data_IF_429036111441
#
_entry.id   IF_429036111441
#
_cell.length_a   1.000
_cell.length_b   1.000
_cell.length_c   1.000
_cell.angle_alpha   90.00
_cell.angle_beta   90.00
_cell.angle_gamma   90.00
#
_symmetry.space_group_name_H-M   'P 1'
#
loop_
_entity.id
_entity.type
_entity.pdbx_description
1 polymer ?
#
# COMPACT_ATOMS: atom_id res chain seq x y z
N UNK A 1 -50.27 -28.34 -53.27
CA UNK A 1 -49.72 -27.29 -52.02
C UNK A 1 -48.64 -27.62 -51.45
N UNK A 2 -47.41 -27.39 -51.15
CA UNK A 2 -46.59 -28.52 -50.99
C UNK A 2 -45.91 -27.85 -49.44
N UNK A 3 -46.02 -28.32 -48.25
CA UNK A 3 -45.47 -28.23 -47.01
C UNK A 3 -43.94 -27.86 -46.80
N UNK A 4 -43.41 -26.87 -46.78
CA UNK A 4 -41.92 -26.76 -46.40
C UNK A 4 -41.59 -26.68 -45.40
N UNK A 5 -41.36 -28.02 -44.67
CA UNK A 5 -40.69 -28.31 -43.43
C UNK A 5 -39.69 -27.73 -43.36
N UNK A 6 -39.48 -26.47 -41.75
CA UNK A 6 -38.56 -25.58 -42.09
C UNK A 6 -38.14 -26.53 -40.69
N UNK A 7 -36.74 -27.11 -41.18
CA UNK A 7 -35.31 -27.72 -40.46
C UNK A 7 -35.09 -26.74 -39.40
N UNK A 8 -35.35 -26.47 -37.88
CA UNK A 8 -34.62 -25.95 -36.99
C UNK A 8 -33.44 -26.34 -36.60
N UNK A 9 -32.09 -25.81 -37.45
CA UNK A 9 -30.78 -26.22 -37.41
C UNK A 9 -30.33 -25.45 -35.84
N UNK A 10 -30.46 -25.87 -34.81
CA UNK A 10 -30.32 -26.10 -34.18
C UNK A 10 -28.62 -25.84 -33.16
N UNK A 11 -28.40 -24.61 -33.41
CA UNK A 11 -27.07 -24.04 -33.56
C UNK A 11 -26.41 -24.56 -32.06
N UNK A 12 -25.19 -25.45 -31.71
CA UNK A 12 -24.91 -26.14 -30.83
C UNK A 12 -24.23 -24.95 -29.89
N UNK A 13 -23.58 -23.97 -30.54
CA UNK A 13 -22.96 -22.65 -29.83
C UNK A 13 -23.17 -21.43 -30.13
N UNK A 14 -23.73 -20.97 -30.21
CA UNK A 14 -24.07 -19.39 -30.47
C UNK A 14 -22.77 -18.70 -31.06
N UNK A 15 -22.65 -17.86 -31.93
CA UNK A 15 -21.15 -16.45 -32.03
C UNK A 15 -21.56 -15.98 -31.27
N UNK A 16 -22.95 -15.05 -30.99
CA UNK A 16 -22.81 -14.26 -30.19
C UNK A 16 -22.90 -14.45 -28.61
N UNK A 17 -22.95 -15.46 -28.17
CA UNK A 17 -22.65 -16.21 -27.02
C UNK A 17 -20.89 -16.45 -26.61
N UNK A 18 -20.26 -16.49 -27.26
CA UNK A 18 -18.97 -16.64 -27.47
C UNK A 18 -18.47 -15.48 -27.42
N UNK A 19 -19.37 -14.75 -28.27
CA UNK A 19 -18.07 -13.07 -28.22
C UNK A 19 -18.39 -12.33 -27.24
N UNK A 20 -19.68 -12.46 -26.71
CA UNK A 20 -20.04 -12.01 -24.91
C UNK A 20 -19.08 -12.46 -23.85
N UNK A 21 -19.12 -14.22 -24.07
CA UNK A 21 -18.19 -14.56 -22.92
C UNK A 21 -16.63 -13.98 -23.42
N UNK A 22 -16.43 -13.71 -24.62
CA UNK A 22 -14.80 -13.19 -24.87
C UNK A 22 -14.69 -11.76 -24.32
N UNK A 23 -15.62 -10.79 -24.32
CA UNK A 23 -15.95 -9.33 -24.35
C UNK A 23 -16.12 -9.13 -22.74
N UNK A 24 -16.39 -10.48 -22.12
CA UNK A 24 -16.65 -10.56 -20.49
C UNK A 24 -15.54 -10.42 -19.86
N UNK A 25 -14.88 -11.73 -20.65
CA UNK A 25 -13.41 -11.62 -20.07
C UNK A 25 -11.86 -10.75 -20.06
N UNK A 26 -12.28 -9.70 -21.24
CA UNK A 26 -11.62 -8.97 -21.39
C UNK A 26 -11.58 -7.62 -20.44
N UNK A 27 -12.74 -7.55 -20.15
CA UNK A 27 -13.73 -6.50 -19.24
C UNK A 27 -13.31 -6.77 -17.98
N UNK A 28 -13.34 -8.08 -17.45
CA UNK A 28 -12.93 -8.44 -16.47
C UNK A 28 -11.26 -7.97 -16.30
N UNK A 29 -10.55 -8.82 -16.84
CA UNK A 29 -9.60 -9.00 -16.82
C UNK A 29 -8.64 -7.19 -17.30
N UNK A 30 -9.27 -6.31 -18.04
CA UNK A 30 -9.30 -5.23 -17.58
C UNK A 30 -9.36 -4.57 -15.87
N UNK A 31 -10.58 -4.76 -15.46
CA UNK A 31 -11.17 -3.98 -14.23
C UNK A 31 -10.58 -4.56 -13.38
N UNK A 32 -9.45 -5.99 -13.14
CA UNK A 32 -8.84 -6.69 -12.42
C UNK A 32 -7.60 -5.79 -12.65
N UNK A 33 -6.78 -5.77 -13.40
CA UNK A 33 -5.52 -5.11 -14.11
C UNK A 33 -5.37 -3.69 -13.03
N UNK A 34 -6.63 -3.04 -13.49
CA UNK A 34 -6.42 -1.45 -13.31
C UNK A 34 -6.74 -1.70 -11.74
N UNK A 35 -7.85 -2.43 -11.47
CA UNK A 35 -8.05 -2.24 -9.82
C UNK A 35 -6.88 -2.57 -8.86
N UNK A 36 -6.14 -3.80 -9.33
CA UNK A 36 -4.75 -3.94 -8.89
C UNK A 36 -3.47 -2.48 -8.61
N UNK A 37 -3.75 -2.33 -10.02
CA UNK A 37 -2.68 -1.26 -10.24
C UNK A 37 -3.05 0.31 -8.86
N UNK A 38 -4.77 0.49 -8.98
CA UNK A 38 -5.28 1.36 -8.65
C UNK A 38 -4.78 1.27 -6.67
N UNK A 39 -5.25 0.33 -6.55
CA UNK A 39 -4.82 -0.50 -5.00
C UNK A 39 -3.50 -0.63 -4.81
N UNK A 40 -2.28 -0.93 -5.64
CA UNK A 40 -0.71 -0.46 -5.20
C UNK A 40 -0.74 1.24 -5.52
N UNK A 41 -1.14 1.87 -6.07
CA UNK A 41 -0.89 3.24 -6.05
C UNK A 41 -1.53 3.85 -5.02
N UNK A 42 -2.24 3.78 -4.23
CA UNK A 42 -3.10 3.96 -3.08
C UNK A 42 -2.06 3.58 -2.03
N UNK A 43 -1.77 2.57 -2.11
CA UNK A 43 -0.60 2.32 -0.89
C UNK A 43 0.62 2.69 -0.71
N UNK A 44 1.45 2.94 -2.44
CA UNK A 44 2.28 4.03 -2.41
C UNK A 44 2.34 5.15 -2.06
N UNK A 45 1.17 6.04 -1.95
CA UNK A 45 0.95 7.28 -1.19
C UNK A 45 1.53 7.68 0.46
N UNK A 46 0.59 5.89 1.06
CA UNK A 46 0.86 5.61 2.14
C UNK A 46 2.52 5.95 3.05
N UNK A 47 3.18 4.83 1.95
CA UNK A 47 4.88 4.44 1.71
C UNK A 47 5.45 6.19 1.16
N UNK A 48 4.76 6.86 0.47
CA UNK A 48 5.98 8.25 0.82
C UNK A 48 5.88 9.12 1.76
N UNK A 49 4.50 8.80 2.46
CA UNK A 49 4.53 9.54 3.84
C UNK A 49 5.34 8.64 4.75
N UNK A 50 5.22 7.25 4.86
CA UNK A 50 6.47 6.93 5.80
C UNK A 50 7.93 6.69 5.53
N UNK A 51 8.48 7.28 4.28
CA UNK A 51 9.77 7.56 4.02
C UNK A 51 9.57 8.70 4.61
N UNK A 52 8.91 10.27 4.59
CA UNK A 52 9.06 11.05 4.74
C UNK A 52 9.22 11.30 6.20
N UNK A 53 8.37 10.66 7.09
CA UNK A 53 8.71 11.06 8.43
C UNK A 53 9.77 10.09 9.06
N UNK A 54 10.49 8.15 8.33
CA UNK A 54 11.91 8.37 8.68
C UNK A 54 12.69 8.93 8.32
N UNK A 55 12.59 9.73 6.90
CA UNK A 55 13.87 10.72 7.10
C UNK A 55 13.57 11.40 7.89
N UNK A 56 12.11 12.31 8.29
CA UNK A 56 12.59 13.16 9.68
C UNK A 56 13.13 12.70 10.75
N UNK A 57 13.43 11.47 11.07
CA UNK A 57 13.96 10.88 12.19
C UNK A 57 15.22 11.18 12.35
N UNK A 58 15.67 10.92 10.79
CA UNK A 58 17.41 10.76 11.35
C UNK A 58 17.71 12.53 11.38
N UNK A 59 17.25 13.45 10.38
CA UNK A 59 17.04 14.73 10.90
C UNK A 59 16.74 15.19 12.62
N UNK A 60 15.60 14.87 12.90
CA UNK A 60 15.92 14.81 14.73
C UNK A 60 16.86 14.39 15.42
N UNK A 61 17.31 13.01 14.63
CA UNK A 61 18.60 12.22 15.41
C UNK A 61 19.77 13.32 15.82
N UNK A 62 19.87 14.05 14.63
CA UNK A 62 21.24 14.81 14.43
C UNK A 62 20.55 16.10 15.46
N UNK A 63 19.43 16.77 15.03
CA UNK A 63 19.13 17.79 16.52
C UNK A 63 19.38 17.33 17.69
N UNK A 64 18.41 16.00 18.01
CA UNK A 64 19.14 16.05 19.55
C UNK A 64 20.35 15.97 20.14
N UNK A 65 21.38 15.33 19.30
CA UNK A 65 23.01 15.55 19.21
C UNK A 65 23.42 17.15 20.03
N UNK A 66 23.27 17.88 18.51
CA UNK A 66 23.31 18.83 18.87
C UNK A 66 22.93 19.93 19.94
N UNK A 67 21.52 19.40 20.57
CA UNK A 67 20.75 20.19 21.49
C UNK A 67 21.18 19.63 23.05
N UNK A 68 21.92 18.37 23.04
CA UNK A 68 22.78 17.78 24.15
C UNK A 68 24.32 18.50 24.15
N UNK A 69 24.97 18.76 22.79
CA UNK A 69 26.25 19.07 23.30
C UNK A 69 26.36 20.66 23.56
N UNK A 70 24.96 21.59 23.22
CA UNK A 70 25.17 22.83 23.26
C UNK A 70 24.07 23.02 24.78
N UNK A 71 23.52 22.17 25.34
CA UNK A 71 23.14 22.91 26.35
C UNK A 71 21.52 23.18 26.37
N UNK A 72 20.99 23.18 25.05
CA UNK A 72 19.92 23.58 24.45
C UNK A 72 18.62 23.12 25.48
N UNK A 73 17.76 24.35 26.16
CA UNK A 73 16.35 23.73 26.95
C UNK A 73 15.80 23.27 25.81
N UNK A 74 15.31 23.23 24.68
CA UNK A 74 14.65 22.44 24.23
C UNK A 74 14.74 20.98 23.69
N UNK A 75 15.78 20.35 24.67
CA UNK A 75 16.79 18.79 24.07
C UNK A 75 15.07 17.68 24.48
N UNK A 76 14.90 18.17 25.39
CA UNK A 76 13.33 17.28 25.67
C UNK A 76 11.88 17.49 24.83
N UNK A 77 11.70 18.98 24.50
CA UNK A 77 10.63 18.93 24.08
C UNK A 77 11.16 18.21 22.40
N UNK A 78 12.29 18.83 21.88
CA UNK A 78 12.86 17.54 20.31
C UNK A 78 12.43 16.26 20.56
N UNK A 79 12.80 15.57 22.16
CA UNK A 79 12.67 14.28 22.10
C UNK A 79 11.50 13.83 21.87
N UNK A 80 10.27 13.92 22.60
CA UNK A 80 9.20 14.39 22.74
C UNK A 80 8.52 14.49 21.22
N UNK A 81 9.48 15.06 20.60
CA UNK A 81 8.89 15.22 19.00
C UNK A 81 9.56 14.07 18.18
N UNK A 82 10.57 13.45 18.85
CA UNK A 82 11.27 12.15 17.81
C UNK A 82 10.18 10.90 18.54
N UNK A 83 9.85 11.27 19.76
CA UNK A 83 8.75 9.53 19.80
C UNK A 83 7.58 10.16 19.19
N UNK A 84 6.88 11.16 19.25
CA UNK A 84 5.55 10.88 18.63
C UNK A 84 5.99 11.25 16.97
N UNK A 85 6.96 11.12 16.59
CA UNK A 85 7.06 10.68 14.55
C UNK A 85 7.36 9.63 14.55
N UNK A 86 8.48 8.73 15.61
CA UNK A 86 8.44 7.17 15.85
C UNK A 86 7.47 6.17 15.86
N UNK A 87 6.65 6.96 16.82
CA UNK A 87 4.93 6.22 16.83
C UNK A 87 4.00 6.50 15.99
N UNK A 88 3.98 7.35 15.16
CA UNK A 88 3.42 7.65 14.35
C UNK A 88 2.49 6.88 13.57
N UNK A 89 1.07 7.16 13.50
CA UNK A 89 0.06 6.22 12.83
C UNK A 89 0.78 5.69 11.69
N UNK A 90 1.90 5.95 10.54
CA UNK A 90 2.16 5.46 9.52
C UNK A 90 3.64 4.57 9.08
N UNK A 91 3.91 4.63 10.42
CA UNK A 91 4.60 3.44 10.79
C UNK A 91 4.42 2.66 11.60
N UNK A 92 3.70 3.04 12.68
CA UNK A 92 2.98 1.69 13.22
C UNK A 92 1.79 0.97 12.25
N UNK A 93 1.61 0.88 11.60
CA UNK A 93 0.78 0.66 10.46
C UNK A 93 1.72 -0.25 9.18
N UNK A 94 3.02 -0.56 9.53
CA UNK A 94 3.56 -1.03 8.59
C UNK A 94 3.72 -2.47 9.10
N UNK A 95 3.26 -2.88 10.64
CA UNK A 95 2.74 -4.10 11.16
C UNK A 95 1.76 -4.76 11.09
N UNK A 96 1.82 -5.27 9.51
CA UNK A 96 0.36 -5.69 8.68
C UNK A 96 1.47 -7.04 8.22
N UNK A 97 0.06 -8.01 7.55
CA UNK A 97 0.74 -9.06 6.72
C UNK A 97 1.50 -8.98 5.60
N UNK A 98 1.46 -8.41 4.52
CA UNK A 98 1.53 -7.96 3.64
C UNK A 98 2.59 -6.49 3.55
N UNK A 99 3.37 -6.07 4.29
CA UNK A 99 4.54 -6.06 4.36
C UNK A 99 5.49 -6.22 5.00
N UNK A 100 6.54 -6.97 4.23
CA UNK A 100 8.10 -7.25 4.31
C UNK A 100 8.55 -8.01 5.55
N UNK A 101 8.72 -9.12 5.91
CA UNK A 101 9.14 -8.84 7.36
C UNK A 101 11.06 -7.68 7.72
N UNK A 102 11.40 -7.81 6.86
CA UNK A 102 12.33 -6.98 6.69
C UNK A 102 12.29 -5.46 7.02
N UNK A 103 10.97 -4.84 6.97
CA UNK A 103 10.21 -3.40 7.00
C UNK A 103 10.07 -3.65 8.81
N UNK A 104 9.06 -4.66 9.23
CA UNK A 104 9.18 -4.56 10.35
C UNK A 104 10.09 -4.63 11.90
N UNK A 105 10.94 -5.52 11.18
CA UNK A 105 11.88 -5.81 12.29
C UNK A 105 13.00 -4.55 12.41
N UNK A 106 13.02 -3.93 10.71
CA UNK A 106 14.20 -2.47 11.08
C UNK A 106 13.05 -1.67 11.69
N UNK A 107 11.97 -1.60 11.59
CA UNK A 107 10.90 -0.58 12.48
C UNK A 107 11.61 -0.94 13.93
N UNK A 108 11.51 -2.17 14.55
CA UNK A 108 11.81 -2.60 15.78
C UNK A 108 13.10 -2.13 16.62
N UNK A 109 13.69 -2.39 15.61
CA UNK A 109 14.97 -2.17 16.09
C UNK A 109 15.19 -0.26 16.14
N UNK A 110 14.69 0.93 15.33
CA UNK A 110 14.62 1.61 15.88
C UNK A 110 13.48 1.91 16.95
N UNK A 111 13.05 1.31 17.45
CA UNK A 111 11.88 1.35 19.08
C UNK A 111 12.74 0.57 20.03
N UNK A 112 14.16 0.03 20.18
CA UNK A 112 14.57 -0.32 21.64
C UNK A 112 13.73 -0.15 22.69
N UNK A 113 12.73 -0.59 23.71
CA UNK A 113 12.58 -0.41 24.57
C UNK A 113 13.45 0.18 26.10
N UNK A 114 14.41 0.68 25.57
CA UNK A 114 15.14 1.89 26.36
C UNK A 114 14.82 3.28 26.30
N UNK A 115 14.19 3.68 25.07
CA UNK A 115 13.93 5.32 25.14
C UNK A 115 12.43 5.29 25.92
N UNK A 116 12.32 5.08 26.89
CA UNK A 116 11.64 5.33 28.55
C UNK A 116 11.98 6.82 29.42
#
# INVERSE_FOLDING_TARGET
MIFVEKTRVIVKRPVSASLARAFFYIVLLSILSTGIALLTLASSLRDAEAINIAGSLRMQSYRLGYDLQSGSPQLNAHRQLFQQALHSPVLTNLNVWYVPEAVKTRYAHLNPTGWR
#
